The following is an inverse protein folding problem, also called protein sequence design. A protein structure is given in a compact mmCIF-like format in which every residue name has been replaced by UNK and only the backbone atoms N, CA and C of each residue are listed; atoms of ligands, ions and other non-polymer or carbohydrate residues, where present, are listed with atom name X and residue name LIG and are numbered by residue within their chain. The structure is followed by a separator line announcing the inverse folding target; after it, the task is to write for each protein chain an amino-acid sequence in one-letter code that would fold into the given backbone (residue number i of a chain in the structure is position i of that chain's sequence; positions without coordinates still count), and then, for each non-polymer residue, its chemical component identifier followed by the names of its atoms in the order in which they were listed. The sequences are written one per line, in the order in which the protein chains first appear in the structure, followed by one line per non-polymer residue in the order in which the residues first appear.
data_IF_991388805478
#
_entry.id   IF_991388805478
#
_cell.length_a   1.000
_cell.length_b   1.000
_cell.length_c   1.000
_cell.angle_alpha   90.00
_cell.angle_beta   90.00
_cell.angle_gamma   90.00
#
_symmetry.space_group_name_H-M   'P 1'
#
loop_
_entity.id
_entity.type
_entity.pdbx_description
1 polymer ?
#
# COMPACT_ATOMS: atom_id res chain seq x y z
N UNK A 1 14.59 -1.77 23.61
CA UNK A 1 14.50 -0.89 24.15
C UNK A 1 14.50 0.02 23.42
N UNK A 2 15.38 -0.34 22.07
CA UNK A 2 15.13 0.97 21.30
C UNK A 2 13.73 1.13 20.58
N UNK A 3 13.28 0.43 19.88
CA UNK A 3 11.96 0.52 19.14
C UNK A 3 11.32 1.27 19.73
N UNK A 4 10.73 0.69 21.30
CA UNK A 4 9.46 1.45 22.14
C UNK A 4 9.83 2.82 22.70
N UNK A 5 11.30 3.49 22.20
CA UNK A 5 11.67 4.76 22.55
C UNK A 5 11.52 5.43 21.68
N UNK A 6 11.31 4.97 20.11
CA UNK A 6 11.25 5.11 18.96
C UNK A 6 10.01 5.65 18.68
N UNK A 7 8.45 4.87 19.17
CA UNK A 7 7.49 5.07 19.16
C UNK A 7 7.10 6.03 19.90
N UNK A 8 7.46 6.17 21.51
CA UNK A 8 7.14 7.29 22.34
C UNK A 8 7.76 9.04 21.60
N UNK A 9 8.84 8.93 21.14
CA UNK A 9 9.52 9.93 20.11
C UNK A 9 8.72 10.33 18.83
N UNK A 10 8.29 8.91 18.38
CA UNK A 10 7.02 9.66 17.04
C UNK A 10 6.17 10.36 17.44
N UNK A 11 5.20 9.73 18.58
CA UNK A 11 3.94 10.09 18.69
C UNK A 11 4.61 11.68 19.58
N UNK A 12 5.35 11.85 20.30
CA UNK A 12 5.67 13.48 21.04
C UNK A 12 6.02 14.46 19.64
N UNK A 13 6.82 14.16 18.53
CA UNK A 13 6.30 14.77 17.40
C UNK A 13 5.49 14.96 16.59
N UNK A 14 4.65 13.81 16.63
CA UNK A 14 3.25 14.16 15.75
C UNK A 14 2.15 14.99 16.88
N UNK A 15 2.65 14.88 17.78
CA UNK A 15 1.64 15.52 18.94
C UNK A 15 1.44 17.58 19.02
N UNK A 16 2.71 17.23 19.40
CA UNK A 16 3.79 18.56 19.37
C UNK A 16 4.57 19.69 18.34
N UNK A 17 4.61 19.13 17.57
CA UNK A 17 5.92 19.13 16.05
C UNK A 17 4.76 19.25 15.18
N UNK A 18 4.12 18.20 14.96
CA UNK A 18 3.27 18.29 13.69
C UNK A 18 2.04 17.83 13.85
N UNK A 19 1.23 18.68 14.63
CA UNK A 19 -0.31 19.03 14.45
C UNK A 19 -0.89 18.00 13.57
N UNK A 20 -0.77 17.84 12.48
CA UNK A 20 -1.14 17.13 11.29
C UNK A 20 -1.25 15.49 11.32
N UNK A 21 -2.14 14.73 12.09
CA UNK A 21 -2.23 13.08 11.83
C UNK A 21 -2.17 13.33 10.37
N UNK A 22 -1.20 12.57 9.37
CA UNK A 22 -1.37 12.01 7.77
C UNK A 22 -2.79 11.23 8.13
N UNK A 23 -3.57 11.53 7.41
CA UNK A 23 -4.40 11.08 7.17
C UNK A 23 -4.60 10.67 5.48
N UNK A 24 -3.86 10.83 4.85
CA UNK A 24 -3.78 10.88 3.67
C UNK A 24 -2.41 10.79 2.83
N UNK A 25 -2.83 9.17 2.19
CA UNK A 25 -1.71 9.04 1.17
C UNK A 25 -1.74 9.26 -0.12
N UNK A 26 -0.02 9.56 -0.82
CA UNK A 26 -0.14 10.06 -1.99
C UNK A 26 0.67 9.22 -3.23
N UNK A 27 0.51 8.65 -4.09
CA UNK A 27 1.07 7.92 -5.44
C UNK A 27 1.45 7.20 -4.93
N UNK A 28 0.59 5.92 -4.12
CA UNK A 28 0.46 4.42 -3.54
C UNK A 28 0.52 3.62 -4.50
N UNK A 29 1.57 2.68 -4.74
CA UNK A 29 1.56 1.85 -5.83
C UNK A 29 1.73 0.56 -4.78
N UNK A 30 0.85 -0.70 -4.87
CA UNK A 30 0.21 -1.67 -4.47
C UNK A 30 0.61 -2.72 -5.32
N UNK A 31 1.56 -4.18 -5.56
CA UNK A 31 1.26 -5.28 -5.74
C UNK A 31 -0.20 -5.95 -4.66
N UNK A 32 -0.93 -6.19 -5.57
CA UNK A 32 -2.58 -7.01 -4.30
C UNK A 32 -2.57 -8.54 -5.04
N UNK A 33 -2.15 -8.85 -5.88
CA UNK A 33 -2.24 -10.48 -6.19
C UNK A 33 -0.52 -10.95 -7.00
N UNK A 34 -0.43 -11.30 -7.65
CA UNK A 34 0.55 -12.24 -8.67
C UNK A 34 0.18 -11.93 -9.94
N UNK A 35 1.08 -10.35 -10.42
CA UNK A 35 0.78 -10.31 -11.57
C UNK A 35 -0.25 -8.93 -11.70
N UNK A 36 -0.71 -8.67 -10.44
CA UNK A 36 -1.90 -7.54 -10.18
C UNK A 36 -1.34 -6.42 -9.54
N UNK A 37 -1.28 -5.48 -10.06
CA UNK A 37 -0.83 -3.94 -9.31
C UNK A 37 -1.84 -2.80 -9.32
N UNK A 38 -1.96 -2.48 -8.07
CA UNK A 38 -2.96 -1.40 -7.80
C UNK A 38 -2.19 -0.03 -7.57
N UNK A 39 -2.28 0.95 -8.43
CA UNK A 39 -2.28 2.69 -8.14
C UNK A 39 -3.59 3.28 -7.39
N UNK A 40 -2.69 4.16 -6.25
CA UNK A 40 -4.18 5.22 -5.87
C UNK A 40 -2.99 6.63 -5.95
N UNK A 41 -3.51 7.36 -6.64
CA UNK A 41 -2.79 8.82 -6.95
C UNK A 41 -3.15 9.18 -4.97
N UNK A 42 -4.22 9.88 -4.91
CA UNK A 42 -4.32 9.84 -3.67
C UNK A 42 -5.89 9.50 -2.33
N UNK A 43 -5.42 9.03 -1.71
CA UNK A 43 -5.93 7.57 -0.45
C UNK A 43 -6.02 9.04 0.79
N UNK A 44 -7.75 8.78 0.95
CA UNK A 44 -7.92 9.80 2.55
C UNK A 44 -8.11 8.04 3.02
N UNK A 45 -8.09 8.38 4.27
CA UNK A 45 -7.51 7.12 5.36
C UNK A 45 -9.47 7.66 6.31
N UNK A 46 -9.25 8.82 6.86
CA UNK A 46 -10.77 8.59 7.68
C UNK A 46 -12.05 8.69 7.01
N UNK A 47 -12.10 8.89 5.36
CA UNK A 47 -13.34 8.08 4.45
C UNK A 47 -12.92 6.95 3.88
N UNK A 48 -11.77 6.24 4.10
CA UNK A 48 -11.40 5.42 3.48
C UNK A 48 -11.70 5.29 1.90
N UNK A 49 -11.07 6.06 1.41
CA UNK A 49 -11.81 6.72 0.16
C UNK A 49 -10.67 6.92 -0.55
N UNK A 50 -10.37 6.34 -2.17
CA UNK A 50 -9.31 5.89 -2.80
C UNK A 50 -9.54 7.27 -4.03
N UNK A 51 -8.86 7.67 -4.64
CA UNK A 51 -8.81 9.00 -5.85
C UNK A 51 -8.46 8.57 -6.81
N UNK A 52 -8.87 8.36 -8.35
CA UNK A 52 -7.65 8.02 -9.59
C UNK A 52 -6.54 6.80 -9.57
N UNK A 53 -8.20 5.95 -9.36
CA UNK A 53 -7.53 4.52 -9.00
C UNK A 53 -7.00 3.67 -9.92
N UNK A 54 -6.68 2.89 -10.41
CA UNK A 54 -5.87 2.32 -11.64
C UNK A 54 -5.63 0.80 -10.97
N UNK A 55 -6.06 -0.39 -12.05
CA UNK A 55 -5.80 -1.75 -11.56
C UNK A 55 -4.97 -2.21 -12.86
N UNK A 56 -3.92 -2.82 -12.82
CA UNK A 56 -3.38 -3.30 -13.66
C UNK A 56 -3.12 -5.05 -13.57
N UNK A 57 -3.83 -5.93 -14.34
CA UNK A 57 -3.55 -7.00 -14.52
C UNK A 57 -2.45 -7.40 -15.79
N UNK A 58 -1.19 -8.32 -15.07
CA UNK A 58 -0.08 -9.02 -16.38
C UNK A 58 -0.54 -10.57 -16.11
N UNK A 59 -0.52 -11.31 -17.32
CA UNK A 59 -0.07 -12.61 -17.53
C UNK A 59 1.13 -12.87 -18.59
N UNK A 60 2.36 -13.64 -18.15
CA UNK A 60 3.64 -13.35 -18.92
C UNK A 60 4.37 -12.47 -19.00
N UNK A 61 4.39 -11.79 -17.82
CA UNK A 61 4.91 -10.08 -18.05
C UNK A 61 3.85 -9.07 -19.21
N UNK A 62 2.82 -9.50 -19.64
CA UNK A 62 2.02 -9.22 -21.10
C UNK A 62 0.69 -8.39 -19.93
N UNK A 63 0.62 -6.87 -19.99
CA UNK A 63 -0.48 -6.19 -19.87
C UNK A 63 -2.02 -6.94 -20.28
N UNK A 64 -2.92 -7.63 -19.49
CA UNK A 64 -4.08 -8.04 -19.74
C UNK A 64 -5.41 -7.55 -19.57
N UNK A 65 -4.99 -6.19 -18.76
CA UNK A 65 -6.37 -5.47 -18.29
C UNK A 65 -5.79 -4.73 -17.47
N UNK A 66 -6.39 -3.56 -17.97
CA UNK A 66 -6.65 -2.20 -17.48
C UNK A 66 -7.72 -1.49 -17.11
N UNK A 67 -7.70 -1.39 -15.72
CA UNK A 67 -9.34 -0.78 -14.92
C UNK A 67 -8.27 0.55 -14.39
N UNK A 68 -9.19 1.95 -14.72
CA UNK A 68 -9.49 3.15 -14.27
C UNK A 68 -10.44 2.88 -13.64
N UNK A 69 -10.29 4.10 -12.24
CA UNK A 69 -11.66 4.19 -12.04
C UNK A 69 -11.52 5.52 -11.30
N UNK A 70 -12.83 6.83 -11.31
CA UNK A 70 -12.45 8.29 -10.57
C UNK A 70 -12.59 8.10 -8.84
N UNK A 71 -13.07 7.12 -8.05
CA UNK A 71 -13.32 7.06 -6.74
C UNK A 71 -13.73 5.15 -6.56
N UNK A 72 -12.48 4.95 -5.36
CA UNK A 72 -12.71 3.82 -4.68
C UNK A 72 -12.81 3.83 -2.89
N UNK A 73 -14.03 3.05 -2.66
CA UNK A 73 -14.06 3.47 -1.52
C UNK A 73 -14.27 2.35 -0.66
N UNK A 74 -13.90 1.59 0.51
CA UNK A 74 -13.78 0.63 1.43
C UNK A 74 -14.68 0.25 2.06
N UNK A 75 -15.23 -0.71 1.91
CA UNK A 75 -16.56 -1.22 2.49
C UNK A 75 -16.57 -1.84 3.81
N UNK A 76 -16.51 -0.42 4.64
CA UNK A 76 -16.64 -1.04 6.44
C UNK A 76 -17.43 -1.64 6.73
N UNK A 77 -18.85 -1.73 5.81
CA UNK A 77 -19.63 -2.36 6.73
C UNK A 77 -20.02 -3.71 6.19
N UNK A 78 -19.63 -4.05 5.35
CA UNK A 78 -19.16 -5.74 4.43
C UNK A 78 -18.81 -6.63 5.53
N UNK A 79 -19.89 -7.60 5.47
CA UNK A 79 -19.25 -8.81 6.17
C UNK A 79 -18.22 -9.94 5.10
N UNK A 80 -17.89 -9.09 4.06
CA UNK A 80 -16.77 -9.53 2.86
C UNK A 80 -15.35 -8.93 3.46
N UNK A 81 -14.45 -8.87 3.42
CA UNK A 81 -13.01 -8.65 4.15
C UNK A 81 -12.40 -8.27 2.13
N UNK A 82 -11.87 -7.07 2.15
CA UNK A 82 -11.36 -6.52 0.97
C UNK A 82 -12.67 -6.28 -0.11
N UNK A 83 -13.74 -5.95 0.37
CA UNK A 83 -14.73 -5.38 -0.83
C UNK A 83 -14.34 -3.65 -0.90
N UNK A 84 -14.46 -3.58 -1.96
CA UNK A 84 -14.21 -2.18 -2.65
C UNK A 84 -15.49 -1.74 -3.68
N UNK A 85 -16.07 -0.55 -3.22
CA UNK A 85 -17.02 0.30 -4.16
C UNK A 85 -15.98 0.86 -5.35
N UNK A 86 -16.06 0.78 -6.66
CA UNK A 86 -15.77 1.30 -7.35
C UNK A 86 -16.49 2.09 -8.40
N UNK A 87 -16.19 3.48 -8.23
CA UNK A 87 -17.34 4.64 -9.06
C UNK A 87 -16.55 4.84 -10.06
N UNK A 88 -17.31 5.25 -11.50
CA UNK A 88 -17.23 5.91 -12.52
C UNK A 88 -15.82 5.20 -13.16
N UNK A 89 -15.82 3.60 -13.38
CA UNK A 89 -14.43 2.94 -13.97
C UNK A 89 -14.66 2.52 -15.44
N UNK A 90 -13.37 2.86 -16.12
CA UNK A 90 -13.05 1.93 -17.34
C UNK A 90 -12.52 0.97 -17.29
N UNK A 91 -13.19 -0.59 -17.86
CA UNK A 91 -11.79 -1.72 -18.06
C UNK A 91 -11.67 -1.46 -19.41
N UNK A 92 -10.31 -1.89 -19.51
CA UNK A 92 -9.83 -2.28 -21.16
C UNK A 92 -9.13 -3.90 -20.89
N UNK A 93 -10.01 -4.83 -21.70
CA UNK A 93 -9.01 -5.87 -21.75
C UNK A 93 -8.46 -6.38 -23.08
N UNK A 94 -7.09 -6.66 -22.94
CA UNK A 94 -6.15 -6.70 -24.11
C UNK A 94 -6.41 -8.51 -24.51
N UNK A 95 -6.85 -8.19 -25.74
CA UNK A 95 -7.03 -9.97 -26.06
C UNK A 95 -5.86 -9.90 -27.70
N UNK A 96 -4.51 -9.92 -27.35
CA UNK A 96 -3.18 -9.47 -28.49
C UNK A 96 -3.46 -8.31 -29.11
N UNK A 97 -4.20 -8.07 -30.39
CA UNK A 97 -3.71 -7.28 -31.02
C UNK A 97 -5.64 -6.51 -31.15
N UNK A 98 -6.55 -6.86 -30.10
CA UNK A 98 -7.72 -6.31 -29.95
C UNK A 98 -8.25 -6.23 -28.79
N UNK A 99 -9.00 -4.99 -28.88
CA UNK A 99 -9.04 -4.34 -27.72
C UNK A 99 -10.51 -4.65 -27.19
N UNK A 100 -11.05 -4.68 -26.02
CA UNK A 100 -12.41 -4.66 -25.66
C UNK A 100 -12.13 -3.29 -24.19
N UNK A 101 -13.10 -2.39 -24.28
CA UNK A 101 -13.71 -1.29 -23.70
C UNK A 101 -14.84 -1.43 -23.07
N UNK A 102 -14.78 -1.40 -21.59
CA UNK A 102 -16.56 -1.41 -20.83
C UNK A 102 -16.04 -0.18 -19.69
N UNK A 103 -17.32 0.41 -19.54
CA UNK A 103 -17.56 1.46 -19.32
C UNK A 103 -18.81 1.27 -17.82
N UNK A 104 -18.38 1.77 -16.76
CA UNK A 104 -19.46 1.77 -16.00
C UNK A 104 -19.61 2.45 -14.65
N UNK A 105 -20.94 2.80 -14.44
CA UNK A 105 -20.82 4.04 -12.98
C UNK A 105 -20.34 3.32 -11.96
N UNK A 106 -20.95 2.02 -11.24
CA UNK A 106 -20.54 1.57 -10.07
C UNK A 106 -20.52 -0.06 -10.16
N UNK A 107 -19.75 -0.53 -9.55
CA UNK A 107 -18.63 -2.14 -9.16
C UNK A 107 -18.64 -2.38 -8.00
N UNK A 108 -18.51 -3.76 -7.29
CA UNK A 108 -18.20 -3.70 -6.53
C UNK A 108 -17.14 -5.44 -6.73
N UNK A 109 -15.72 -4.86 -6.15
CA UNK A 109 -15.11 -5.72 -6.41
C UNK A 109 -14.03 -6.44 -5.28
N UNK A 110 -14.21 -7.45 -5.12
CA UNK A 110 -12.92 -7.97 -4.10
C UNK A 110 -11.68 -7.84 -4.63
N UNK A 111 -10.63 -6.97 -3.75
CA UNK A 111 -9.51 -6.52 -4.33
C UNK A 111 -8.52 -6.57 -2.79
N UNK A 112 -7.15 -7.64 -2.81
CA UNK A 112 -6.81 -8.23 -1.63
C UNK A 112 -5.87 -6.82 -0.78
N UNK A 113 -6.99 -5.72 -1.01
CA UNK A 113 -6.02 -4.68 -0.04
C UNK A 113 -6.55 -4.21 0.78
N UNK A 114 -5.98 -3.48 2.05
CA UNK A 114 -6.97 -2.64 3.19
C UNK A 114 -6.55 -1.19 3.17
N UNK A 115 -7.41 -0.22 3.99
CA UNK A 115 -6.88 1.09 4.07
C UNK A 115 -5.37 1.30 4.76
N UNK A 116 -4.78 0.47 5.22
CA UNK A 116 -3.95 0.09 6.25
C UNK A 116 -2.44 -0.07 5.47
N UNK A 117 -3.07 -0.82 4.44
CA UNK A 117 -1.51 -0.92 3.31
C UNK A 117 -0.65 0.52 2.80
N UNK A 118 -2.08 1.42 2.41
CA UNK A 118 -1.79 2.61 2.42
C UNK A 118 -1.43 4.04 2.79
N UNK A 119 -1.31 3.44 4.00
CA UNK A 119 -1.03 4.25 5.33
C UNK A 119 0.44 4.10 5.66
N UNK A 120 1.81 3.79 5.20
CA UNK A 120 2.79 3.76 5.58
C UNK A 120 3.62 5.28 6.07
N UNK A 121 3.63 5.41 7.16
CA UNK A 121 4.01 6.20 8.15
C UNK A 121 5.68 6.59 7.50
N UNK A 122 5.70 7.84 6.95
CA UNK A 122 7.22 8.19 7.02
C UNK A 122 7.78 7.50 8.85
N UNK A 123 9.31 6.97 8.31
CA UNK A 123 9.65 6.44 9.37
C UNK A 123 9.18 4.88 10.56
N UNK A 124 7.94 4.47 9.52
CA UNK A 124 7.39 3.08 10.00
C UNK A 124 8.31 2.15 10.87
N UNK A 125 9.47 2.42 9.88
CA UNK A 125 10.49 1.16 10.18
C UNK A 125 11.08 1.11 11.70
N UNK A 126 11.44 2.51 11.97
CA UNK A 126 11.91 2.48 12.81
C UNK A 126 11.14 2.15 14.29
N UNK A 127 9.61 2.03 14.45
CA UNK A 127 9.04 1.64 14.84
C UNK A 127 8.77 0.06 15.26
N UNK A 128 8.85 -0.83 14.24
CA UNK A 128 8.88 -1.99 14.46
C UNK A 128 10.21 -2.64 14.81
N UNK A 129 10.05 -3.68 15.87
CA UNK A 129 11.18 -4.44 16.44
C UNK A 129 11.27 -5.27 15.37
N UNK A 130 13.13 -5.64 15.77
CA UNK A 130 13.81 -6.26 14.26
C UNK A 130 13.09 -7.74 14.13
N UNK A 131 12.70 -8.76 14.72
CA UNK A 131 11.80 -9.88 14.31
C UNK A 131 10.57 -9.36 13.31
N UNK A 132 9.48 -8.50 13.88
CA UNK A 132 8.49 -7.61 13.44
C UNK A 132 8.77 -6.84 11.92
N UNK A 133 10.17 -6.42 12.08
CA UNK A 133 10.44 -5.76 10.53
C UNK A 133 10.89 -6.94 9.33
N UNK A 134 11.53 -8.28 10.12
CA UNK A 134 11.69 -9.20 9.26
C UNK A 134 10.25 -9.80 8.61
N UNK A 135 9.90 -9.75 9.79
CA UNK A 135 8.42 -10.84 9.06
C UNK A 135 7.58 -9.58 8.01
N UNK A 136 7.85 -8.24 8.37
CA UNK A 136 6.92 -7.06 7.30
C UNK A 136 7.56 -7.09 6.08
N UNK A 137 9.04 -7.37 6.25
CA UNK A 137 9.53 -7.52 4.66
C UNK A 137 9.40 -8.87 4.08
N UNK A 138 8.93 -10.11 4.62
CA UNK A 138 8.90 -10.77 4.08
C UNK A 138 7.26 -10.64 3.81
N UNK A 139 6.31 -10.49 4.47
CA UNK A 139 5.40 -10.14 3.55
C UNK A 139 4.84 -9.51 3.03
N UNK A 140 5.48 -8.26 2.26
CA UNK A 140 5.97 -7.57 1.84
C UNK A 140 6.30 -7.80 0.10
N UNK A 141 7.00 -8.76 0.53
CA UNK A 141 8.22 -9.56 -0.16
C UNK A 141 7.39 -10.31 -1.51
N UNK A 142 6.53 -11.06 -0.43
CA UNK A 142 5.54 -12.31 -0.97
C UNK A 142 4.16 -11.28 -1.75
N UNK A 143 3.85 -10.47 -1.96
CA UNK A 143 2.93 -9.27 -2.33
C UNK A 143 4.11 -8.53 -3.08
N UNK A 144 4.81 -8.54 -3.61
CA UNK A 144 5.91 -7.76 -4.22
C UNK A 144 5.63 -6.24 -4.32
N UNK A 145 5.72 -6.25 -2.97
CA UNK A 145 5.71 -4.61 -3.07
C UNK A 145 6.85 -3.95 -3.50
N UNK A 146 7.12 -2.85 -4.26
CA UNK A 146 7.70 -2.14 -4.99
C UNK A 146 8.89 -1.30 -3.78
N UNK A 147 8.09 -0.66 -2.80
CA UNK A 147 9.20 0.19 -1.89
C UNK A 147 9.34 -0.38 -0.35
N UNK A 148 10.23 -1.30 -0.53
CA UNK A 148 11.22 -2.13 0.34
C UNK A 148 12.24 -1.68 0.86
N UNK A 149 12.97 -1.11 0.16
CA UNK A 149 14.47 -0.57 0.59
C UNK A 149 14.76 0.37 1.92
N UNK A 150 14.02 1.06 2.49
CA UNK A 150 14.19 1.31 3.28
C UNK A 150 13.90 0.84 4.64
N UNK A 151 12.82 0.04 4.63
CA UNK A 151 13.03 -1.15 5.48
C UNK A 151 13.90 -2.08 5.47
N UNK A 152 14.49 -2.61 4.13
CA UNK A 152 15.76 -3.49 3.91
C UNK A 152 16.82 -3.29 4.80
N UNK A 153 16.97 -1.28 4.69
CA UNK A 153 17.71 -0.63 4.88
C UNK A 153 18.06 -0.58 6.39
N UNK A 154 16.86 -0.69 6.65
CA UNK A 154 17.14 -0.26 8.41
C UNK A 154 17.25 -1.44 8.96
N UNK A 155 16.77 -2.39 8.60
CA UNK A 155 17.21 -4.01 9.00
C UNK A 155 18.47 -4.36 9.19
N UNK A 156 18.87 -4.00 7.78
CA UNK A 156 20.79 -4.31 7.87
C UNK A 156 21.55 -3.26 8.90
N UNK A 157 21.26 -1.66 8.91
CA UNK A 157 21.85 -1.05 9.65
C UNK A 157 21.45 -1.13 11.47
N UNK A 158 19.94 -2.41 11.72
CA UNK A 158 20.77 -2.40 12.70
C UNK A 158 21.27 -3.72 13.25
N UNK A 159 21.52 -5.00 11.90
CA UNK A 159 22.31 -5.36 12.12
C UNK A 159 23.92 -5.67 12.33
N UNK A 160 24.17 -3.93 11.39
CA UNK A 160 25.47 -3.71 11.32
C UNK A 160 25.86 -2.94 12.69
N UNK A 161 25.21 -2.19 13.10
CA UNK A 161 25.67 -1.27 14.00
C UNK A 161 26.25 -1.88 15.71
N UNK A 162 26.09 -2.98 15.88
CA UNK A 162 26.87 -3.88 16.70
C UNK A 162 28.12 -3.81 16.23
N UNK A 163 28.52 -4.36 15.44
CA UNK A 163 29.96 -4.68 14.29
C UNK A 163 30.48 -3.39 14.64
N UNK A 164 29.67 -2.27 14.07
CA UNK A 164 30.69 -1.20 13.91
C UNK A 164 30.86 -0.22 15.29
N UNK A 165 30.76 -0.60 16.35
CA UNK A 165 31.16 -0.28 17.94
C UNK A 165 32.63 -0.76 18.16
N UNK A 166 32.83 -2.29 17.46
CA UNK A 166 34.45 -2.93 17.53
C UNK A 166 35.86 -2.68 16.77
N UNK A 167 35.38 -1.45 15.61
CA UNK A 167 36.54 -1.04 15.09
C UNK A 167 36.91 0.01 14.97
#
# INVERSE_FOLDING_TARGET
VIPHGNVERLRFDQQYIHKKKVTTAENVQLQVDTGVVAFIQHFDNDTKTGYNFSLDKFKDKKLVSHLTAAVIQYDTLAQKRYLWKITNYEVRELHGMREKIYHGDKIDSLIMMEPSDFMYSRNQQETLTSPELLDFIKKQNMRGAANLSMFEVEFHKRIAAPFAAFI
#
